data_IF_499764980724
#
_entry.id   IF_499764980724
#
_cell.length_a   1.000
_cell.length_b   1.000
_cell.length_c   1.000
_cell.angle_alpha   90.00
_cell.angle_beta   90.00
_cell.angle_gamma   90.00
#
_symmetry.space_group_name_H-M   'P 1'
#
loop_
_entity.id
_entity.type
_entity.pdbx_description
1 polymer ?
#
# COMPACT_ATOMS: atom_id res chain seq x y z
N UNK A 1 -33.93 32.06 -4.83
CA UNK A 1 -33.21 32.18 -4.14
C UNK A 1 -31.63 31.58 -5.22
N UNK A 2 -30.80 32.29 -5.32
CA UNK A 2 -29.68 31.58 -6.02
C UNK A 2 -28.71 31.29 -5.03
N UNK A 3 -28.65 29.73 -5.37
CA UNK A 3 -27.53 29.05 -5.01
C UNK A 3 -26.09 29.59 -5.19
N UNK A 4 -25.45 30.32 -4.19
CA UNK A 4 -23.86 30.92 -4.43
C UNK A 4 -23.18 29.55 -4.65
N UNK A 5 -23.04 29.14 -5.92
CA UNK A 5 -21.83 28.10 -5.64
C UNK A 5 -20.45 28.95 -5.38
N UNK A 6 -19.94 28.70 -4.19
CA UNK A 6 -18.57 28.99 -4.27
C UNK A 6 -17.53 27.70 -4.44
N UNK A 7 -17.02 28.12 -5.62
CA UNK A 7 -16.21 27.57 -6.18
C UNK A 7 -15.03 27.61 -4.97
N UNK A 8 -14.08 26.48 -5.37
CA UNK A 8 -12.94 26.23 -4.43
C UNK A 8 -11.76 27.13 -5.31
N UNK A 9 -11.22 27.76 -3.99
CA UNK A 9 -10.08 28.88 -4.98
C UNK A 9 -9.23 28.18 -5.38
N UNK A 10 -8.98 27.96 -6.87
CA UNK A 10 -7.67 27.37 -7.79
C UNK A 10 -6.52 27.44 -6.92
N UNK A 11 -5.76 27.83 -6.02
CA UNK A 11 -4.82 28.18 -4.95
C UNK A 11 -5.05 26.93 -4.03
N UNK A 12 -6.44 26.90 -3.30
CA UNK A 12 -6.61 25.36 -2.93
C UNK A 12 -6.75 23.94 -3.51
N UNK A 13 -7.63 24.29 -4.95
CA UNK A 13 -7.74 22.91 -5.97
C UNK A 13 -5.80 22.26 -5.98
N UNK A 14 -5.28 23.79 -6.09
CA UNK A 14 -3.75 23.42 -6.60
C UNK A 14 -2.56 22.63 -5.09
N UNK A 15 -3.32 23.06 -3.62
CA UNK A 15 -2.80 22.62 -2.58
C UNK A 15 -3.09 20.85 -2.48
N UNK A 16 -4.26 20.76 -2.69
CA UNK A 16 -4.84 19.51 -2.63
C UNK A 16 -4.30 18.80 -3.77
N UNK A 17 -4.09 18.64 -5.46
CA UNK A 17 -3.93 17.81 -6.37
C UNK A 17 -2.22 17.75 -5.58
N UNK A 18 -1.70 18.81 -5.21
CA UNK A 18 -0.08 18.39 -4.61
C UNK A 18 0.23 17.34 -3.53
N UNK A 19 -0.94 17.19 -2.77
CA UNK A 19 -1.09 16.88 -1.13
C UNK A 19 -1.24 15.32 -1.98
N UNK A 20 -2.50 15.22 -3.05
CA UNK A 20 -2.28 13.39 -3.58
C UNK A 20 -1.68 12.80 -4.48
N UNK A 21 -0.65 14.01 -5.05
CA UNK A 21 0.24 13.29 -5.73
C UNK A 21 1.67 12.98 -4.69
N UNK A 22 1.39 13.05 -3.74
CA UNK A 22 2.60 12.76 -2.07
C UNK A 22 2.11 12.08 -1.88
N UNK A 23 0.90 11.29 -1.47
CA UNK A 23 -0.21 10.11 -1.07
C UNK A 23 0.49 8.96 -1.93
N UNK A 24 0.03 9.37 -3.11
CA UNK A 24 0.48 8.25 -4.59
C UNK A 24 1.70 8.17 -4.07
N UNK A 25 2.88 8.70 -4.19
CA UNK A 25 3.81 8.73 -4.77
C UNK A 25 4.68 8.00 -2.77
N UNK A 26 4.34 8.40 -1.90
CA UNK A 26 4.85 7.73 -0.66
C UNK A 26 4.32 6.44 0.45
N UNK A 27 2.66 6.31 -0.22
CA UNK A 27 1.85 5.40 -0.14
C UNK A 27 1.36 4.32 -0.67
N UNK A 28 0.67 4.73 -1.77
CA UNK A 28 0.10 3.96 -2.96
C UNK A 28 0.81 3.18 -3.45
N UNK A 29 2.14 4.05 -4.28
CA UNK A 29 2.53 3.17 -5.18
C UNK A 29 3.71 2.26 -3.82
N UNK A 30 4.19 2.64 -3.15
CA UNK A 30 4.90 2.05 -2.53
C UNK A 30 4.72 0.34 -1.44
N UNK A 31 3.10 0.51 -1.38
CA UNK A 31 2.10 -0.63 -0.87
C UNK A 31 1.84 -1.28 -2.08
N UNK A 32 1.67 -0.82 -3.42
CA UNK A 32 1.36 -1.88 -4.54
C UNK A 32 2.87 -2.48 -4.81
N UNK A 33 3.63 -2.19 -5.29
CA UNK A 33 5.09 -2.49 -5.40
C UNK A 33 5.38 -3.67 -3.96
N UNK A 34 5.18 -3.48 -2.89
CA UNK A 34 5.54 -4.29 -1.74
C UNK A 34 4.33 -5.81 -2.30
N UNK A 35 3.11 -5.71 -2.27
CA UNK A 35 2.62 -6.71 -2.58
C UNK A 35 2.33 -7.21 -3.66
N UNK A 36 3.07 -6.89 -4.79
CA UNK A 36 3.43 -7.26 -5.99
C UNK A 36 4.35 -8.24 -5.80
N UNK A 37 5.76 -7.19 -4.97
CA UNK A 37 6.73 -8.43 -4.74
C UNK A 37 6.38 -9.70 -3.85
N UNK A 38 5.55 -9.47 -2.85
CA UNK A 38 5.42 -10.66 -1.88
C UNK A 38 5.06 -11.72 -2.15
N UNK A 39 3.51 -10.97 -3.71
CA UNK A 39 2.50 -12.21 -4.00
C UNK A 39 3.27 -13.08 -5.23
N UNK A 40 4.50 -12.48 -5.94
CA UNK A 40 5.60 -13.55 -6.58
C UNK A 40 6.31 -14.22 -6.05
N UNK A 41 7.10 -13.50 -5.05
CA UNK A 41 7.64 -14.40 -3.82
C UNK A 41 6.81 -15.30 -2.86
N UNK A 42 5.70 -15.79 -3.15
CA UNK A 42 4.74 -16.67 -2.50
C UNK A 42 4.08 -17.36 -3.99
N UNK A 43 4.24 -16.92 -4.98
CA UNK A 43 3.77 -17.84 -6.14
C UNK A 43 4.94 -18.64 -6.56
N UNK A 44 6.69 -18.29 -6.71
CA UNK A 44 7.66 -18.77 -6.51
C UNK A 44 8.46 -18.65 -5.50
N UNK A 45 8.31 -19.76 -4.33
CA UNK A 45 9.19 -19.49 -3.29
C UNK A 45 11.18 -19.92 -3.21
N UNK A 46 11.43 -20.50 -4.88
CA UNK A 46 12.25 -21.19 -4.95
C UNK A 46 13.20 -19.87 -5.61
N UNK A 47 12.82 -19.41 -6.49
CA UNK A 47 13.13 -17.99 -7.23
C UNK A 47 14.28 -16.36 -6.02
N UNK A 48 13.59 -16.50 -5.22
CA UNK A 48 14.20 -15.30 -4.38
C UNK A 48 14.50 -16.01 -3.47
N UNK A 49 14.87 -17.40 -2.77
CA UNK A 49 15.57 -17.37 -1.89
C UNK A 49 16.93 -17.97 -2.50
N UNK A 50 17.02 -18.13 -3.64
CA UNK A 50 18.38 -18.54 -4.06
C UNK A 50 19.43 -17.45 -4.25
N UNK A 51 18.78 -15.84 -4.21
CA UNK A 51 19.48 -14.80 -4.80
C UNK A 51 19.31 -14.08 -3.01
N UNK A 52 20.70 -13.66 -2.27
CA UNK A 52 21.06 -13.01 -1.62
C UNK A 52 20.17 -11.53 -1.55
N UNK A 53 20.18 -10.88 -2.45
CA UNK A 53 19.44 -10.21 -3.02
C UNK A 53 17.69 -10.13 -3.25
N UNK A 54 17.13 -10.51 -3.82
CA UNK A 54 16.25 -11.04 -4.00
C UNK A 54 15.33 -11.44 -2.76
N UNK A 55 15.74 -12.08 -1.95
CA UNK A 55 16.02 -12.93 -0.58
C UNK A 55 15.64 -11.30 0.35
N UNK A 56 16.70 -10.12 0.35
CA UNK A 56 16.54 -9.17 1.08
C UNK A 56 15.30 -8.03 0.43
N UNK A 57 14.97 -8.49 -0.64
CA UNK A 57 13.97 -7.62 -1.27
C UNK A 57 12.47 -7.92 -0.87
N UNK A 58 12.75 -8.96 -0.48
CA UNK A 58 11.67 -9.95 -0.22
C UNK A 58 10.72 -9.25 1.13
N UNK A 59 11.98 -9.76 2.11
CA UNK A 59 12.55 -9.25 3.33
C UNK A 59 11.91 -7.91 3.87
N UNK A 60 12.50 -6.93 2.93
CA UNK A 60 12.23 -5.69 2.83
C UNK A 60 10.56 -5.37 2.37
N UNK A 61 9.88 -5.75 1.79
CA UNK A 61 8.71 -5.85 1.28
C UNK A 61 7.97 -5.93 2.44
N UNK A 62 8.01 -7.38 3.06
CA UNK A 62 7.20 -7.94 3.93
C UNK A 62 7.59 -6.90 5.25
N UNK A 63 8.44 -6.10 5.60
CA UNK A 63 8.55 -5.37 6.65
C UNK A 63 7.81 -4.08 6.22
N UNK A 64 8.02 -3.40 5.37
CA UNK A 64 7.76 -1.97 4.74
C UNK A 64 6.18 -1.95 4.84
N UNK A 65 5.49 -3.12 3.81
CA UNK A 65 3.90 -3.03 3.50
C UNK A 65 3.60 -3.36 5.19
N UNK A 66 4.04 -4.11 6.13
CA UNK A 66 3.94 -3.84 7.86
C UNK A 66 4.29 -2.99 8.48
N UNK A 67 5.08 -2.01 7.99
CA UNK A 67 4.19 -0.81 8.70
C UNK A 67 3.20 0.35 8.28
N UNK A 68 3.32 0.10 6.73
CA UNK A 68 2.02 0.58 6.13
C UNK A 68 0.84 0.10 6.65
N UNK A 69 0.48 -0.87 6.76
CA UNK A 69 -0.72 -1.70 7.43
C UNK A 69 -0.82 -1.23 9.18
N UNK A 70 0.50 -0.91 9.18
CA UNK A 70 0.20 -0.51 10.94
C UNK A 70 -0.50 0.78 11.43
N UNK A 71 -0.08 1.63 10.29
CA UNK A 71 -0.54 2.71 10.41
C UNK A 71 -1.57 3.21 9.53
N UNK A 72 -2.80 4.41 10.29
CA UNK A 72 -4.48 4.66 10.21
C UNK A 72 -4.09 5.24 9.26
N UNK A 73 -3.23 6.16 9.08
CA UNK A 73 -3.34 6.96 8.03
C UNK A 73 -3.20 6.14 6.63
N UNK A 74 -1.70 5.35 6.34
CA UNK A 74 -1.28 4.72 4.87
C UNK A 74 -2.55 3.98 5.19
N UNK A 75 -3.25 3.27 5.90
CA UNK A 75 -4.35 2.63 5.85
C UNK A 75 -5.60 2.81 5.05
N UNK A 76 -5.57 4.52 5.88
CA UNK A 76 -7.17 4.93 5.09
C UNK A 76 -6.97 5.73 3.63
N UNK A 77 -5.37 6.04 3.31
CA UNK A 77 -5.21 6.72 2.38
C UNK A 77 -5.05 5.54 1.11
N UNK A 78 -4.97 4.56 1.59
CA UNK A 78 -4.82 3.12 0.50
C UNK A 78 -6.45 2.73 0.21
N UNK A 79 -6.85 2.64 1.04
CA UNK A 79 -8.56 2.68 1.26
C UNK A 79 -9.42 3.13 0.45
N UNK A 80 -9.18 4.46 0.80
CA UNK A 80 -9.93 5.67 -0.18
C UNK A 80 -9.27 5.88 -2.17
N UNK A 81 -8.18 5.18 -1.90
CA UNK A 81 -8.02 5.34 -3.45
C UNK A 81 -8.77 4.70 -3.98
N UNK A 82 -8.81 3.39 -3.28
CA UNK A 82 -9.42 2.47 -4.34
C UNK A 82 -11.31 2.33 -3.78
N UNK A 83 -11.69 3.29 -3.27
CA UNK A 83 -13.29 3.77 -3.14
C UNK A 83 -14.01 3.03 -1.94
N UNK A 84 -12.95 2.76 -1.23
CA UNK A 84 -13.20 2.37 -0.01
C UNK A 84 -13.61 3.11 1.23
N UNK A 85 -14.67 2.91 1.92
CA UNK A 85 -15.03 3.66 3.03
C UNK A 85 -14.20 3.87 4.67
N UNK A 86 -13.88 2.54 4.48
CA UNK A 86 -13.44 1.84 5.93
C UNK A 86 -12.30 1.51 5.68
N UNK A 87 -11.21 0.95 7.19
CA UNK A 87 -10.25 0.17 7.56
C UNK A 87 -10.34 -1.38 6.99
N UNK A 88 -11.96 -1.78 7.33
CA UNK A 88 -12.04 -2.89 7.24
C UNK A 88 -12.89 -3.66 5.92
N UNK A 89 -11.56 -2.73 4.84
CA UNK A 89 -11.65 -2.98 3.22
C UNK A 89 -11.21 -4.31 2.81
N UNK A 90 -11.99 -5.11 2.21
CA UNK A 90 -11.41 -6.17 1.54
C UNK A 90 -10.42 -6.16 1.08
N UNK A 91 -9.88 -4.97 0.22
CA UNK A 91 -8.58 -5.11 0.00
C UNK A 91 -7.19 -5.10 0.92
N UNK A 92 -7.81 -4.08 1.95
CA UNK A 92 -6.34 -4.44 3.16
C UNK A 92 -6.70 -5.78 4.09
N UNK A 93 -7.69 -6.18 3.77
CA UNK A 93 -7.39 -7.81 4.13
C UNK A 93 -6.75 -8.46 3.93
N UNK A 94 -6.75 -8.76 2.09
CA UNK A 94 -6.40 -9.29 1.30
C UNK A 94 -4.60 -8.71 1.04
N UNK A 95 -4.42 -7.77 1.80
CA UNK A 95 -2.97 -6.99 1.60
C UNK A 95 -2.14 -7.69 3.21
N UNK A 96 -3.37 -7.77 4.00
CA UNK A 96 -2.68 -8.72 5.22
C UNK A 96 -2.73 -10.18 5.47
N UNK A 97 -3.62 -10.78 4.36
CA UNK A 97 -3.14 -11.91 3.95
C UNK A 97 -1.89 -12.19 3.45
N UNK A 98 -1.70 -11.37 1.98
CA UNK A 98 -0.50 -11.87 1.75
C UNK A 98 0.56 -11.54 2.42
N UNK A 99 0.79 -10.73 3.28
CA UNK A 99 1.87 -10.57 4.11
C UNK A 99 1.99 -11.74 5.16
N UNK A 100 0.75 -12.43 5.87
CA UNK A 100 0.76 -13.77 6.72
C UNK A 100 1.28 -14.75 5.67
N UNK A 101 0.87 -14.86 4.20
CA UNK A 101 1.73 -16.16 3.69
C UNK A 101 2.61 -16.19 3.65
N UNK A 102 3.32 -14.60 3.12
CA UNK A 102 4.88 -14.29 3.10
C UNK A 102 5.61 -14.58 4.43
N UNK A 103 4.97 -14.38 5.53
CA UNK A 103 5.34 -14.56 6.96
C UNK A 103 6.05 -15.93 7.29
N UNK A 104 5.01 -16.80 6.64
CA UNK A 104 5.58 -18.53 7.09
C UNK A 104 6.13 -18.85 5.99
N UNK A 105 6.68 -18.42 4.65
CA UNK A 105 7.64 -18.42 3.91
C UNK A 105 9.07 -18.02 4.33
N UNK A 106 9.03 -16.61 4.84
CA UNK A 106 10.29 -16.15 5.40
C UNK A 106 10.79 -16.82 6.82
N UNK A 107 9.88 -16.93 7.94
CA UNK A 107 10.33 -17.38 9.15
C UNK A 107 9.78 -19.23 9.18
N UNK A 108 9.26 -19.85 8.45
CA UNK A 108 9.06 -20.82 7.96
C UNK A 108 10.53 -21.83 7.60
N UNK A 109 11.51 -21.02 6.82
CA UNK A 109 12.44 -22.20 6.16
C UNK A 109 13.47 -21.47 7.14
#
# INVERSE_FOLDING_TARGET
MHSVHTYPSPFLIMASLKALEREKQQVIYPAYDCVHFLSMAIDDPGVWKKRKEDRKKVERAYKELGKMLRDPKSVKVIAAWFGEESADSPLIEWMKEVREQAKKLILGS
#
